data_IF_129780649084
#
_entry.id   IF_129780649084
#
_cell.length_a   1.000
_cell.length_b   1.000
_cell.length_c   1.000
_cell.angle_alpha   90.00
_cell.angle_beta   90.00
_cell.angle_gamma   90.00
#
_symmetry.space_group_name_H-M   'P 1'
#
loop_
_entity.id
_entity.type
_entity.pdbx_description
1 polymer ?
#
# COMPACT_ATOMS: atom_id res chain seq x y z
N UNK A 1 4.14 -4.23 31.68
CA UNK A 1 2.89 -3.91 30.83
C UNK A 1 3.16 -5.09 29.90
N UNK A 2 1.92 -6.27 30.01
CA UNK A 2 1.75 -7.50 29.10
C UNK A 2 1.74 -6.73 27.85
N UNK A 3 2.89 -7.60 26.92
CA UNK A 3 3.12 -7.82 25.62
C UNK A 3 1.78 -7.84 24.67
N UNK A 4 0.76 -7.36 24.24
CA UNK A 4 -0.22 -7.98 23.63
C UNK A 4 -0.57 -7.85 22.56
N UNK A 5 -0.45 -9.43 22.29
CA UNK A 5 -0.87 -10.21 21.06
C UNK A 5 -1.79 -9.45 20.08
N UNK A 6 -1.34 -8.93 18.61
CA UNK A 6 -2.95 -9.26 18.05
C UNK A 6 -2.70 -10.52 17.21
N UNK A 7 -3.87 -11.03 17.00
CA UNK A 7 -3.98 -11.76 15.39
C UNK A 7 -4.84 -11.35 14.54
N UNK A 8 -4.28 -11.58 13.37
CA UNK A 8 -4.49 -10.98 11.97
C UNK A 8 -4.94 -11.62 10.93
N UNK A 9 -5.53 -11.41 9.70
CA UNK A 9 -5.59 -12.65 8.61
C UNK A 9 -6.33 -13.65 9.20
N UNK A 10 -7.11 -14.31 8.16
CA UNK A 10 -8.53 -15.29 8.47
C UNK A 10 -7.77 -16.98 8.18
N UNK A 11 -8.71 -17.75 8.59
CA UNK A 11 -8.33 -19.18 7.95
C UNK A 11 -8.51 -19.12 6.24
N UNK A 12 -7.67 -19.66 5.51
CA UNK A 12 -7.52 -19.46 4.06
C UNK A 12 -7.24 -21.03 4.24
N UNK A 13 -8.15 -21.67 2.66
CA UNK A 13 -7.50 -23.32 1.63
C UNK A 13 -6.40 -22.98 0.88
N UNK A 14 -5.62 -23.43 1.98
CA UNK A 14 -4.29 -23.40 0.62
C UNK A 14 -3.59 -24.95 0.68
N UNK A 15 -3.02 -25.17 -0.16
CA UNK A 15 -2.07 -26.70 -0.20
C UNK A 15 -0.59 -26.02 0.44
N UNK A 16 -0.17 -25.19 -0.13
CA UNK A 16 1.17 -24.41 -0.19
C UNK A 16 1.44 -23.33 0.92
N UNK A 17 1.83 -23.59 1.96
CA UNK A 17 1.95 -21.96 3.06
C UNK A 17 3.40 -22.02 2.82
N UNK A 18 3.68 -20.93 3.05
CA UNK A 18 5.17 -20.27 3.26
C UNK A 18 4.37 -19.29 5.09
N UNK A 19 5.55 -19.64 5.55
CA UNK A 19 6.27 -18.99 6.55
C UNK A 19 6.72 -17.98 7.05
N UNK A 20 6.36 -17.18 7.67
CA UNK A 20 7.42 -16.21 8.05
C UNK A 20 7.61 -15.48 9.50
N UNK A 21 8.26 -14.99 9.99
CA UNK A 21 9.09 -14.10 10.94
C UNK A 21 9.94 -13.19 11.08
N UNK A 22 9.16 -12.00 11.75
CA UNK A 22 9.83 -10.28 11.33
C UNK A 22 10.09 -10.13 12.80
N UNK A 23 11.21 -9.77 13.20
CA UNK A 23 11.57 -8.95 14.24
C UNK A 23 11.27 -6.95 14.37
N UNK A 24 10.02 -7.06 13.74
CA UNK A 24 9.74 -5.23 13.66
C UNK A 24 8.53 -4.84 14.64
N UNK A 25 8.55 -3.32 14.50
CA UNK A 25 7.55 -2.64 14.92
C UNK A 25 6.60 -2.46 13.89
N UNK A 26 6.17 -2.64 12.88
CA UNK A 26 5.65 -2.72 11.53
C UNK A 26 4.87 -3.82 11.16
N UNK A 27 3.95 -4.55 12.05
CA UNK A 27 3.08 -5.63 12.04
C UNK A 27 1.70 -4.53 11.75
N UNK A 28 1.80 -4.01 12.15
CA UNK A 28 -0.04 -3.45 11.96
C UNK A 28 0.26 -2.99 10.40
N UNK A 29 0.91 -2.40 9.71
CA UNK A 29 1.28 -1.70 8.81
C UNK A 29 1.40 -2.58 7.66
N UNK A 30 2.04 -3.30 7.82
CA UNK A 30 2.63 -4.78 6.98
C UNK A 30 1.06 -5.47 7.02
N UNK A 31 0.36 -5.74 7.64
CA UNK A 31 -1.02 -6.27 7.88
C UNK A 31 -2.03 -5.75 6.82
N UNK A 32 -1.88 -3.99 7.10
CA UNK A 32 -2.91 -3.40 6.37
C UNK A 32 -2.49 -3.65 5.06
N UNK A 33 -1.28 -3.61 4.50
CA UNK A 33 -0.93 -4.16 3.25
C UNK A 33 -0.91 -4.76 2.73
N UNK A 34 -1.11 -6.04 3.83
CA UNK A 34 -1.19 -7.63 2.74
C UNK A 34 -2.91 -7.76 2.33
N UNK A 35 -3.68 -7.25 3.64
CA UNK A 35 -5.58 -7.24 3.38
C UNK A 35 -5.57 -6.68 1.97
N UNK A 36 -4.92 -5.08 1.96
CA UNK A 36 -5.50 -4.09 0.66
C UNK A 36 -4.93 -4.69 -0.54
N UNK A 37 -3.95 -5.59 -0.39
CA UNK A 37 -3.31 -6.66 -1.36
C UNK A 37 -4.06 -7.80 -1.74
N UNK A 38 -4.92 -8.38 -1.13
CA UNK A 38 -6.06 -9.58 -1.02
C UNK A 38 -5.18 -10.74 -1.31
N UNK A 39 -4.03 -10.73 -0.20
CA UNK A 39 -3.24 -11.69 0.05
C UNK A 39 -4.00 -12.45 1.38
N UNK A 40 -4.26 -13.95 1.14
CA UNK A 40 -4.92 -14.80 1.96
C UNK A 40 -3.47 -15.14 2.60
N UNK A 41 -3.52 -14.50 4.57
CA UNK A 41 -3.05 -14.62 5.37
C UNK A 41 -3.22 -15.11 6.90
N UNK A 42 -2.69 -15.36 7.69
CA UNK A 42 -3.16 -15.69 8.89
C UNK A 42 -1.88 -15.53 9.69
N UNK A 43 -1.60 -14.61 10.96
CA UNK A 43 -1.20 -14.88 12.27
C UNK A 43 -1.31 -13.54 12.79
N UNK A 44 0.19 -13.55 13.84
CA UNK A 44 -0.07 -12.71 14.97
C UNK A 44 1.40 -11.54 14.81
N UNK A 45 1.41 -10.34 15.38
CA UNK A 45 2.11 -9.74 16.07
C UNK A 45 1.86 -8.84 17.27
N UNK A 46 3.15 -8.63 17.54
CA UNK A 46 3.54 -7.57 18.88
C UNK A 46 3.97 -6.28 18.73
N UNK A 47 4.63 -5.72 19.83
CA UNK A 47 5.16 -4.31 19.56
C UNK A 47 6.56 -4.96 18.84
N UNK A 48 7.56 -5.83 18.53
CA UNK A 48 8.97 -5.89 17.99
C UNK A 48 8.81 -7.40 16.95
N UNK A 49 7.89 -8.16 16.90
CA UNK A 49 7.62 -9.49 16.10
C UNK A 49 5.93 -9.32 15.42
N UNK A 50 6.68 -10.08 14.52
CA UNK A 50 5.54 -10.28 13.99
C UNK A 50 5.40 -11.41 12.66
N UNK A 51 4.75 -12.72 13.26
CA UNK A 51 4.75 -13.79 12.35
C UNK A 51 3.14 -14.36 11.96
N UNK A 52 3.68 -14.67 10.62
CA UNK A 52 2.20 -15.23 9.92
C UNK A 52 2.66 -16.04 8.86
N UNK A 53 1.43 -16.89 7.78
CA UNK A 53 1.67 -17.72 7.60
C UNK A 53 0.81 -17.16 6.39
N UNK A 54 1.34 -17.47 4.72
CA UNK A 54 0.00 -16.84 3.89
C UNK A 54 0.50 -18.00 2.73
N UNK A 55 -0.61 -17.92 1.31
CA UNK A 55 -0.32 -18.35 0.32
C UNK A 55 0.49 -18.26 -0.75
N UNK A 56 1.70 -19.26 -0.50
CA UNK A 56 2.95 -19.55 -1.40
C UNK A 56 2.63 -18.62 -2.72
N UNK A 57 2.00 -18.77 -3.65
CA UNK A 57 1.51 -17.92 -4.44
C UNK A 57 1.78 -16.45 -4.60
N UNK A 58 1.88 -15.96 -3.52
CA UNK A 58 1.32 -14.51 -3.17
C UNK A 58 2.81 -13.95 -3.02
N UNK A 59 4.30 -14.90 -3.15
CA UNK A 59 5.62 -14.25 -2.60
C UNK A 59 6.12 -13.48 -3.03
N UNK A 60 5.87 -12.95 -4.31
CA UNK A 60 6.40 -11.68 -4.42
C UNK A 60 5.96 -10.56 -4.48
N UNK A 61 4.58 -10.43 -3.88
CA UNK A 61 3.76 -9.42 -3.38
C UNK A 61 4.14 -9.57 -1.54
N UNK A 62 4.17 -10.69 -1.05
CA UNK A 62 5.05 -10.59 0.16
C UNK A 62 5.78 -9.87 0.39
N UNK A 63 6.59 -10.40 -0.24
CA UNK A 63 8.35 -10.26 -0.51
C UNK A 63 8.74 -8.70 -0.64
N UNK A 64 7.62 -7.77 -1.76
CA UNK A 64 7.88 -6.53 -1.74
C UNK A 64 7.39 -5.78 -0.52
N UNK A 65 5.81 -6.62 0.02
CA UNK A 65 5.41 -5.40 1.00
C UNK A 65 6.51 -5.47 2.51
N UNK A 66 7.00 -6.64 2.32
CA UNK A 66 8.16 -6.65 3.56
C UNK A 66 9.26 -5.66 3.45
N UNK A 67 9.96 -5.85 2.45
CA UNK A 67 10.94 -4.71 2.03
C UNK A 67 10.79 -3.20 2.04
N UNK A 68 8.98 -3.00 1.75
CA UNK A 68 8.86 -1.96 1.63
C UNK A 68 8.62 -1.12 2.94
N UNK A 69 8.21 -1.93 3.92
CA UNK A 69 8.32 -1.39 5.64
C UNK A 69 9.51 -1.73 6.05
N UNK A 70 10.87 -2.66 5.89
CA UNK A 70 11.72 -2.83 6.56
C UNK A 70 13.02 -2.46 5.96
N UNK A 71 12.89 -2.42 5.04
CA UNK A 71 14.04 -2.12 4.49
C UNK A 71 14.90 -0.86 4.46
N UNK A 72 16.19 -0.45 4.31
CA UNK A 72 16.54 0.94 4.67
C UNK A 72 16.33 1.77 3.03
N UNK A 73 16.32 0.36 1.96
CA UNK A 73 15.94 1.14 0.38
C UNK A 73 14.79 2.08 0.27
N UNK A 74 14.02 1.75 1.07
CA UNK A 74 12.37 2.36 1.23
C UNK A 74 12.48 3.55 2.18
N UNK A 75 13.67 3.75 3.29
CA UNK A 75 13.50 4.30 4.04
C UNK A 75 13.04 5.78 4.00
N UNK A 76 13.76 6.13 2.79
CA UNK A 76 13.52 7.76 2.29
C UNK A 76 11.81 7.88 1.73
N UNK A 77 11.77 6.96 1.19
CA UNK A 77 9.79 7.14 0.34
C UNK A 77 9.10 6.87 2.20
N UNK A 78 9.10 6.23 3.00
CA UNK A 78 8.27 6.11 4.03
C UNK A 78 8.07 7.38 5.04
N UNK A 79 9.58 8.41 5.28
CA UNK A 79 9.72 9.53 5.68
C UNK A 79 9.03 10.09 4.64
N UNK A 80 9.02 10.36 3.94
CA UNK A 80 8.31 11.57 2.47
C UNK A 80 6.99 11.50 2.82
N UNK A 81 6.21 9.96 2.84
CA UNK A 81 4.78 9.73 2.86
C UNK A 81 4.34 9.75 4.35
N UNK A 82 5.13 9.99 5.05
CA UNK A 82 4.78 10.71 6.72
C UNK A 82 4.61 11.88 6.85
N UNK A 83 5.79 12.73 6.49
CA UNK A 83 5.79 14.25 6.35
C UNK A 83 4.22 14.79 5.84
N UNK A 84 4.64 14.45 4.62
CA UNK A 84 3.75 14.95 3.14
C UNK A 84 1.95 14.64 3.48
N UNK A 85 2.12 13.30 3.93
CA UNK A 85 0.49 13.21 4.89
C UNK A 85 0.14 13.89 5.64
N UNK A 86 0.92 14.48 6.90
CA UNK A 86 0.89 15.40 7.67
C UNK A 86 0.68 16.55 7.03
N UNK A 87 1.29 17.22 6.65
CA UNK A 87 1.36 18.41 6.38
C UNK A 87 0.65 18.72 4.97
N UNK A 88 -0.35 17.50 4.42
CA UNK A 88 -1.25 17.44 3.75
C UNK A 88 -1.08 17.90 2.09
N UNK A 89 0.25 17.75 1.85
CA UNK A 89 1.19 17.86 0.96
C UNK A 89 1.01 17.02 -0.22
N UNK A 90 -0.08 16.58 -0.57
CA UNK A 90 -0.03 15.42 -1.36
C UNK A 90 0.59 15.41 -2.94
N UNK A 91 0.24 16.62 -3.03
CA UNK A 91 0.80 17.48 -4.70
C UNK A 91 2.59 16.60 -4.87
N UNK A 92 3.63 16.46 -3.73
CA UNK A 92 4.98 16.03 -3.81
C UNK A 92 4.59 14.97 -4.72
N UNK A 93 4.09 14.05 -4.55
CA UNK A 93 3.77 13.10 -5.06
C UNK A 93 3.67 12.63 -6.72
N UNK A 94 3.45 13.95 -7.49
CA UNK A 94 3.34 13.55 -8.94
C UNK A 94 4.36 13.25 -9.44
N UNK A 95 5.77 13.14 -9.44
CA UNK A 95 6.83 12.26 -10.34
C UNK A 95 6.75 11.13 -9.68
N UNK A 96 6.63 10.72 -8.50
CA UNK A 96 6.22 8.88 -8.25
C UNK A 96 4.97 8.22 -8.88
N UNK A 97 3.83 9.45 -8.47
CA UNK A 97 2.83 8.63 -8.98
C UNK A 97 2.97 8.76 -10.94
N UNK A 98 2.99 9.58 -11.27
CA UNK A 98 3.36 9.69 -13.12
C UNK A 98 4.38 8.69 -13.05
N UNK A 99 5.37 8.18 -12.95
CA UNK A 99 5.91 6.88 -12.96
C UNK A 99 5.89 6.22 -13.34
N UNK A 100 4.75 5.67 -11.57
CA UNK A 100 4.25 4.22 -11.45
C UNK A 100 2.71 4.11 -12.58
N UNK A 101 2.95 5.31 -13.04
CA UNK A 101 1.41 4.98 -13.91
C UNK A 101 1.82 5.03 -14.91
N UNK A 102 3.36 4.89 -15.67
CA UNK A 102 3.83 5.03 -16.88
C UNK A 102 3.21 6.43 -17.42
N UNK A 103 3.27 7.35 -17.36
CA UNK A 103 3.08 8.77 -17.58
C UNK A 103 3.90 9.39 -17.62
N UNK A 104 3.71 10.83 -18.14
CA UNK A 104 4.57 12.07 -18.08
C UNK A 104 3.93 12.90 -16.89
N UNK A 105 4.88 13.25 -15.68
CA UNK A 105 4.59 13.98 -15.23
C UNK A 105 3.75 15.19 -15.23
N UNK A 106 4.09 15.77 -16.75
CA UNK A 106 3.26 17.10 -17.25
C UNK A 106 1.59 16.58 -17.72
N UNK A 107 1.45 15.44 -18.20
CA UNK A 107 0.44 14.52 -18.20
C UNK A 107 -0.49 14.40 -17.13
N UNK A 108 0.47 14.23 -15.57
CA UNK A 108 -0.39 13.91 -14.66
C UNK A 108 -0.89 15.93 -14.15
N UNK A 109 0.24 16.56 -14.19
CA UNK A 109 -0.03 18.09 -14.12
C UNK A 109 -1.32 18.56 -14.86
N UNK A 110 -1.56 18.31 -15.87
CA UNK A 110 -2.54 18.71 -16.52
C UNK A 110 -3.99 17.79 -16.30
N UNK A 111 -4.26 17.28 -15.62
CA UNK A 111 -5.40 16.70 -14.79
C UNK A 111 -6.01 17.80 -14.40
N UNK A 112 -7.19 17.78 -13.80
CA UNK A 112 -8.28 18.93 -13.08
C UNK A 112 -7.53 18.65 -11.68
N UNK A 113 -7.32 19.69 -10.97
CA UNK A 113 -6.62 19.59 -9.25
C UNK A 113 -7.02 18.51 -8.56
N UNK A 114 -8.02 18.26 -8.17
CA UNK A 114 -9.03 17.44 -7.35
C UNK A 114 -8.24 16.25 -8.09
N UNK A 115 -8.09 15.91 -9.33
CA UNK A 115 -7.74 14.99 -9.47
C UNK A 115 -6.74 14.14 -9.44
N UNK A 116 -5.34 15.37 -9.49
CA UNK A 116 -4.17 15.10 -8.85
C UNK A 116 -3.77 14.64 -7.55
N UNK A 117 -4.93 15.73 -6.95
CA UNK A 117 -4.56 15.55 -5.34
C UNK A 117 -5.32 14.14 -4.96
N UNK A 118 -5.90 13.19 -5.28
CA UNK A 118 -7.21 12.24 -5.40
C UNK A 118 -5.80 11.19 -5.68
N UNK A 119 -5.56 10.78 -6.72
CA UNK A 119 -4.51 10.26 -7.37
C UNK A 119 -3.32 10.14 -6.22
N UNK A 120 -2.78 11.22 -5.79
CA UNK A 120 -1.68 11.27 -5.11
C UNK A 120 -1.67 10.74 -3.08
N UNK A 121 -2.94 11.65 -3.01
CA UNK A 121 -3.51 10.56 -1.70
C UNK A 121 -4.04 9.59 -1.88
N UNK A 122 -4.29 8.88 -2.95
CA UNK A 122 -4.21 7.27 -2.88
C UNK A 122 -2.80 6.76 -3.10
N UNK A 123 -1.83 7.12 -3.61
CA UNK A 123 -0.15 6.90 -3.53
C UNK A 123 0.22 6.74 -1.87
N UNK A 124 -0.27 7.81 -1.64
CA UNK A 124 0.00 8.22 -0.39
C UNK A 124 -0.38 6.60 0.34
N UNK A 125 -2.08 6.69 0.28
CA UNK A 125 -2.63 5.62 1.17
C UNK A 125 -1.88 4.14 1.38
N UNK A 126 -1.65 3.57 0.13
CA UNK A 126 -1.51 2.78 -0.38
C UNK A 126 0.07 2.10 -0.67
N UNK A 127 0.95 2.97 -0.61
CA UNK A 127 2.59 3.46 -0.80
C UNK A 127 3.08 1.85 -0.19
N UNK A 128 2.78 1.34 0.62
CA UNK A 128 3.62 0.06 1.33
C UNK A 128 3.21 -1.32 1.13
N UNK A 129 1.71 -0.99 -0.26
CA UNK A 129 1.20 -2.28 -1.34
C UNK A 129 2.50 -3.05 -1.70
N UNK A 130 2.38 -3.84 -2.47
CA UNK A 130 2.65 -4.06 -3.56
C UNK A 130 2.73 -2.98 -4.80
N UNK A 131 3.33 -3.58 -6.14
CA UNK A 131 3.62 -2.55 -6.99
C UNK A 131 2.44 -3.03 -7.86
N UNK A 132 1.87 -4.04 -8.06
CA UNK A 132 0.25 -4.50 -8.59
C UNK A 132 -0.92 -4.08 -8.09
N UNK A 133 -1.02 -3.92 -6.55
CA UNK A 133 -2.16 -3.67 -6.04
C UNK A 133 -2.04 -1.64 -5.86
N UNK A 134 -0.72 -1.21 -5.78
CA UNK A 134 -0.35 0.27 -6.05
C UNK A 134 -1.27 0.94 -7.22
N UNK A 135 -0.41 0.54 -8.50
CA UNK A 135 -1.30 0.27 -9.92
C UNK A 135 -2.64 -0.05 -9.63
N UNK A 136 -3.42 -0.84 -9.35
CA UNK A 136 -4.79 -0.90 -9.72
C UNK A 136 -5.56 0.43 -8.74
N UNK A 137 -5.26 0.55 -7.67
CA UNK A 137 -5.84 1.28 -7.00
C UNK A 137 -5.22 3.25 -7.30
N UNK A 138 -4.37 2.96 -8.00
CA UNK A 138 -4.43 4.74 -8.75
C UNK A 138 -5.32 4.34 -10.11
N UNK A 139 -5.00 3.92 -10.93
CA UNK A 139 -6.02 3.42 -12.21
C UNK A 139 -7.13 3.80 -12.31
N UNK A 140 -8.05 2.86 -10.91
CA UNK A 140 -9.28 3.12 -10.08
C UNK A 140 -9.35 4.48 -9.93
N UNK A 141 -8.87 5.79 -9.16
CA UNK A 141 -9.34 6.61 -9.37
C UNK A 141 -9.18 7.53 -10.21
N UNK A 142 -8.53 7.43 -11.13
CA UNK A 142 -8.36 8.40 -12.69
C UNK A 142 -9.76 7.29 -13.21
N UNK A 143 -10.41 6.77 -13.20
CA UNK A 143 -10.96 5.99 -13.81
C UNK A 143 -12.23 6.13 -13.63
N UNK A 144 -12.31 6.28 -12.16
CA UNK A 144 -13.35 7.18 -11.43
C UNK A 144 -14.10 8.46 -11.59
N UNK A 145 -12.89 9.45 -11.63
CA UNK A 145 -13.05 10.73 -12.43
C UNK A 145 -12.99 11.35 -13.80
N UNK A 146 -13.32 10.00 -14.39
CA UNK A 146 -13.90 10.25 -15.55
C UNK A 146 -14.81 9.81 -16.37
N UNK A 147 -15.61 9.52 -14.99
CA UNK A 147 -17.41 9.40 -15.34
C UNK A 147 -18.27 10.40 -15.62
N UNK A 148 -18.70 11.34 -16.47
CA UNK A 148 -19.51 12.44 -16.70
C UNK A 148 -20.64 12.51 -16.02
N UNK A 149 -20.72 12.90 -14.99
CA UNK A 149 -21.94 13.37 -14.01
C UNK A 149 -23.29 13.32 -14.66
N UNK A 150 -24.22 12.47 -14.57
CA UNK A 150 -25.61 12.47 -15.07
C UNK A 150 -26.00 13.46 -15.33
N UNK A 151 -26.26 13.60 -16.25
CA UNK A 151 -26.93 14.98 -16.63
C UNK A 151 -28.57 14.78 -16.33
N UNK A 152 -28.87 15.39 -15.52
CA UNK A 152 -30.30 14.77 -14.55
C UNK A 152 -30.99 16.71 -15.48
N UNK A 153 -31.56 16.21 -16.84
CA UNK A 153 -32.45 17.48 -17.09
C UNK A 153 -34.21 16.97 -16.37
#
# INVERSE_FOLDING_TARGET
MSEYIFFVGDDYKCSNKEYVALPTDKGQQITVALTASGVPFKGSFDKKSFVFDYDSEYKESVDEIIENYTSDKYADIRRDVEEHRRDKDYLFFIPAVAKLLRMTEGTLRNRPHDIQLAVCKRYADYWGCDTYTMLRELKDVLSLTTKPEPNIK
#
